data_IF_417505539982
#
_entry.id   IF_417505539982
#
_cell.length_a   1.000
_cell.length_b   1.000
_cell.length_c   1.000
_cell.angle_alpha   90.00
_cell.angle_beta   90.00
_cell.angle_gamma   90.00
#
_symmetry.space_group_name_H-M   'P 1'
#
loop_
_entity.id
_entity.type
_entity.pdbx_description
1 polymer ?
#
# COMPACT_ATOMS: atom_id res chain seq x y z
N UNK A 1 5.44 -2.98 11.09
CA UNK A 1 5.91 -3.21 12.58
C UNK A 1 6.38 -1.97 13.35
N UNK A 2 6.54 -1.08 12.56
CA UNK A 2 6.95 0.29 13.42
C UNK A 2 5.40 1.02 13.93
N UNK A 3 4.10 1.45 13.00
CA UNK A 3 3.17 1.75 13.35
C UNK A 3 2.47 0.94 14.42
N UNK A 4 2.74 -0.35 14.31
CA UNK A 4 1.90 -1.02 15.30
C UNK A 4 2.55 -0.72 16.52
N UNK A 5 4.03 -0.81 16.80
CA UNK A 5 4.64 -0.82 17.87
C UNK A 5 4.01 1.29 18.37
N UNK A 6 4.17 2.01 17.13
CA UNK A 6 4.03 3.37 17.85
C UNK A 6 2.12 3.06 18.36
N UNK A 7 1.26 2.89 17.82
CA UNK A 7 -0.08 2.54 17.97
C UNK A 7 -0.07 1.91 19.37
N UNK A 8 0.44 0.98 19.54
CA UNK A 8 0.31 0.44 21.26
C UNK A 8 0.59 1.24 22.06
N UNK A 9 2.16 1.43 22.24
CA UNK A 9 2.10 2.99 23.17
C UNK A 9 1.47 3.83 23.19
N UNK A 10 0.88 4.36 22.13
CA UNK A 10 0.18 5.63 21.97
C UNK A 10 -1.35 5.32 22.73
N UNK A 11 -1.76 4.16 22.85
CA UNK A 11 -2.83 4.05 23.34
C UNK A 11 -2.96 3.43 24.84
N UNK A 12 -1.73 2.88 25.14
CA UNK A 12 -1.38 2.74 26.67
C UNK A 12 -0.89 3.81 27.25
N UNK A 13 -0.21 5.29 26.94
CA UNK A 13 0.20 6.01 27.66
C UNK A 13 -1.47 6.81 28.10
N UNK A 14 -2.38 6.53 27.82
CA UNK A 14 -3.63 7.28 27.44
C UNK A 14 -4.90 6.68 28.27
N UNK A 15 -4.47 5.22 28.99
CA UNK A 15 -5.19 4.53 29.50
C UNK A 15 -6.50 3.84 28.07
N UNK A 16 -5.89 3.65 27.27
CA UNK A 16 -6.58 3.05 26.44
C UNK A 16 -6.26 1.74 25.70
N UNK A 17 -5.66 1.14 26.38
CA UNK A 17 -4.89 -0.03 26.08
C UNK A 17 -5.88 -1.31 25.31
N UNK A 18 -6.00 -0.98 23.72
CA UNK A 18 -6.62 -1.89 22.62
C UNK A 18 -5.43 -2.50 22.07
N UNK A 19 -5.67 -4.23 21.93
CA UNK A 19 -4.50 -4.78 20.75
C UNK A 19 -5.01 -4.11 19.71
N UNK A 20 -3.88 -4.21 18.76
CA UNK A 20 -3.20 -3.42 17.65
C UNK A 20 -2.86 -4.43 16.73
N UNK A 21 -4.12 -5.22 15.72
CA UNK A 21 -3.19 -5.55 14.97
C UNK A 21 -2.77 -5.60 13.32
N UNK A 22 -2.17 -5.93 12.68
CA UNK A 22 -2.28 -5.53 11.06
C UNK A 22 -2.33 -6.97 10.27
N UNK A 23 -3.13 -6.86 9.20
CA UNK A 23 -3.78 -7.86 8.41
C UNK A 23 -2.99 -7.68 7.22
N UNK A 24 -2.67 -8.40 6.68
CA UNK A 24 -2.23 -8.45 5.62
C UNK A 24 -3.18 -8.63 4.37
N UNK A 25 -3.47 -7.82 3.24
CA UNK A 25 -4.77 -7.70 2.45
C UNK A 25 -4.29 -7.50 1.06
N UNK A 26 -5.10 -8.37 0.52
CA UNK A 26 -5.41 -8.34 -1.17
C UNK A 26 -6.06 -7.20 -1.51
N UNK A 27 -5.71 -6.93 -2.65
CA UNK A 27 -7.07 -6.08 -3.30
C UNK A 27 -7.04 -6.46 -4.92
N UNK A 28 -8.17 -6.76 -5.12
CA UNK A 28 -8.52 -7.06 -6.60
C UNK A 28 -8.46 -6.20 -7.23
N UNK A 29 -7.90 -6.27 -8.60
CA UNK A 29 -7.91 -5.55 -9.51
C UNK A 29 -8.43 -5.75 -10.94
N UNK A 30 -8.80 -5.49 -12.18
CA UNK A 30 -8.86 -6.39 -12.88
C UNK A 30 -7.89 -6.55 -14.23
N UNK A 31 -7.71 -7.83 -14.41
CA UNK A 31 -6.70 -8.26 -15.50
C UNK A 31 -6.12 -7.37 -16.62
N UNK A 32 -7.68 -6.80 -17.36
CA UNK A 32 -7.26 -6.11 -18.52
C UNK A 32 -6.98 -4.11 -18.09
N UNK A 33 -6.73 -3.87 -16.61
CA UNK A 33 -6.84 -2.48 -16.10
C UNK A 33 -5.63 -1.98 -17.43
N UNK A 34 -5.96 -0.89 -17.74
CA UNK A 34 -5.18 0.12 -18.75
C UNK A 34 -3.92 0.59 -17.83
N UNK A 35 -4.28 0.83 -16.61
CA UNK A 35 -2.87 1.06 -15.65
C UNK A 35 -1.14 -0.23 -16.13
N UNK A 36 -2.24 -1.33 -16.53
CA UNK A 36 -1.06 -2.02 -17.04
C UNK A 36 -0.30 -1.68 -18.12
N UNK A 37 -0.74 -1.42 -19.18
CA UNK A 37 -0.07 -0.87 -20.07
C UNK A 37 0.28 0.30 -20.04
N UNK A 38 0.33 0.89 -19.45
CA UNK A 38 0.63 2.28 -18.67
C UNK A 38 1.47 2.74 -17.74
N UNK A 39 2.32 2.12 -17.28
CA UNK A 39 3.08 2.19 -16.25
C UNK A 39 3.45 3.77 -15.74
N UNK A 40 2.49 4.53 -14.15
CA UNK A 40 2.64 5.66 -13.79
C UNK A 40 2.97 6.27 -12.79
N UNK A 41 2.84 4.94 -11.93
CA UNK A 41 3.37 5.53 -10.42
C UNK A 41 4.40 5.17 -10.04
N UNK A 42 5.29 6.22 -9.83
CA UNK A 42 6.74 6.50 -9.50
C UNK A 42 6.77 5.70 -7.99
N UNK A 43 8.04 5.23 -8.24
CA UNK A 43 8.40 4.03 -6.77
C UNK A 43 10.10 4.53 -6.97
N UNK A 44 10.53 4.47 -5.59
CA UNK A 44 11.72 4.47 -4.91
C UNK A 44 12.27 5.71 -4.76
N UNK A 45 13.78 6.44 -4.72
CA UNK A 45 14.26 7.70 -5.17
C UNK A 45 14.44 7.85 -6.78
N UNK A 46 14.87 9.01 -6.42
CA UNK A 46 15.30 10.13 -7.90
C UNK A 46 16.85 9.34 -8.08
N UNK A 47 17.24 9.29 -9.55
CA UNK A 47 18.07 8.52 -10.07
C UNK A 47 18.59 9.88 -11.11
N UNK A 48 20.33 10.18 -11.53
CA UNK A 48 20.20 10.78 -12.37
C UNK A 48 19.82 9.83 -14.03
N UNK A 49 20.34 10.46 -15.08
CA UNK A 49 19.54 10.06 -16.02
C UNK A 49 21.04 8.51 -16.56
N UNK A 50 22.55 8.93 -16.09
CA UNK A 50 23.49 7.86 -16.32
C UNK A 50 22.87 6.62 -15.76
N UNK A 51 22.21 6.76 -14.65
CA UNK A 51 21.71 5.18 -13.97
C UNK A 51 20.73 4.78 -14.09
N UNK A 52 19.44 5.40 -14.89
CA UNK A 52 18.70 5.29 -15.01
C UNK A 52 18.49 4.76 -16.17
N UNK A 53 19.09 4.82 -17.71
CA UNK A 53 19.65 4.10 -18.71
C UNK A 53 19.96 2.75 -18.51
N UNK A 54 20.57 2.62 -18.08
CA UNK A 54 21.39 1.46 -17.30
C UNK A 54 20.45 0.55 -16.46
N UNK A 55 19.13 0.77 -16.14
CA UNK A 55 17.84 0.14 -15.33
C UNK A 55 17.19 -0.01 -16.52
N UNK A 56 16.58 1.17 -17.37
CA UNK A 56 15.96 0.94 -18.96
C UNK A 56 16.42 -0.11 -19.41
N UNK A 57 17.66 -0.50 -19.65
CA UNK A 57 18.25 -1.96 -20.44
C UNK A 57 17.93 -2.96 -20.01
N UNK A 58 17.84 -3.19 -18.34
CA UNK A 58 17.05 -4.32 -17.80
C UNK A 58 15.34 -4.34 -18.21
N UNK A 59 14.99 -3.45 -18.76
CA UNK A 59 13.44 -3.27 -19.31
C UNK A 59 12.49 -2.81 -18.05
N UNK A 60 13.34 -2.30 -17.38
CA UNK A 60 12.57 -0.99 -16.40
C UNK A 60 12.01 0.02 -16.94
N UNK A 61 10.54 0.29 -16.82
CA UNK A 61 9.97 1.78 -17.23
C UNK A 61 10.57 2.96 -15.91
N UNK A 62 11.00 4.06 -16.45
CA UNK A 62 11.42 5.03 -15.81
C UNK A 62 10.76 6.32 -16.66
N UNK A 63 10.68 7.27 -15.70
CA UNK A 63 10.04 8.31 -15.99
C UNK A 63 11.04 9.81 -15.70
N UNK A 64 10.77 11.45 -16.00
CA UNK A 64 11.37 12.36 -16.26
C UNK A 64 10.28 13.07 -14.93
N UNK A 65 11.57 13.87 -14.04
CA UNK A 65 11.00 14.49 -12.97
C UNK A 65 11.96 15.94 -13.17
N UNK A 66 12.23 16.47 -14.45
CA UNK A 66 13.08 17.93 -14.16
C UNK A 66 13.68 17.39 -13.66
N UNK A 67 14.14 18.84 -12.95
CA UNK A 67 15.72 18.86 -12.07
C UNK A 67 16.25 18.07 -11.17
N UNK A 68 14.95 17.42 -10.40
CA UNK A 68 15.04 16.47 -10.02
C UNK A 68 15.47 14.50 -10.24
N UNK A 69 15.81 14.63 -11.45
CA UNK A 69 15.90 13.11 -12.54
C UNK A 69 15.06 12.53 -12.80
N UNK A 70 15.30 11.08 -12.83
CA UNK A 70 14.29 10.39 -12.97
C UNK A 70 13.64 9.22 -12.19
N UNK A 71 12.25 8.66 -11.92
CA UNK A 71 12.45 7.71 -10.94
C UNK A 71 11.51 6.53 -11.90
N UNK A 72 11.55 5.32 -11.59
CA UNK A 72 10.82 3.89 -11.85
C UNK A 72 9.51 3.99 -11.38
N UNK A 73 8.55 3.82 -12.91
CA UNK A 73 7.32 3.82 -12.55
C UNK A 73 7.19 2.17 -13.22
N UNK A 74 5.71 2.11 -12.28
CA UNK A 74 4.88 0.69 -11.88
C UNK A 74 3.18 0.49 -12.48
N UNK A 75 3.41 -0.42 -12.60
CA UNK A 75 1.57 -0.26 -12.83
C UNK A 75 1.22 -0.42 -12.25
N UNK A 76 -0.08 0.53 -12.19
CA UNK A 76 -0.92 1.14 -11.27
C UNK A 76 -2.50 1.01 -11.48
N UNK A 77 -2.92 0.00 -11.46
CA UNK A 77 -4.19 -0.48 -11.34
C UNK A 77 -5.05 0.09 -10.69
N UNK A 78 -6.22 0.72 -11.12
CA UNK A 78 -7.60 0.68 -10.36
C UNK A 78 -7.76 -0.26 -9.35
N UNK A 79 -7.70 -0.05 -7.86
CA UNK A 79 -9.04 -0.97 -6.97
C UNK A 79 -9.79 -1.55 -6.99
N UNK A 80 -10.65 -2.45 -6.94
CA UNK A 80 -12.22 -3.25 -6.85
C UNK A 80 -12.40 -3.63 -6.37
N UNK A 81 -11.87 -4.29 -5.45
CA UNK A 81 -12.13 -4.62 -3.66
C UNK A 81 -11.10 -4.84 -2.58
N UNK A 82 -10.89 -4.78 -1.77
CA UNK A 82 -10.32 -5.54 -0.50
C UNK A 82 -10.47 -6.73 -0.16
N UNK A 83 -10.25 -7.77 -0.39
CA UNK A 83 -10.83 -9.62 -0.47
C UNK A 83 -10.66 -9.38 0.96
N UNK A 84 -9.71 -9.02 1.67
CA UNK A 84 -9.14 -9.59 3.54
C UNK A 84 -10.29 -8.87 4.55
N UNK A 85 -10.80 -7.81 3.60
CA UNK A 85 -11.81 -6.83 4.59
C UNK A 85 -13.06 -7.27 5.66
N UNK A 86 -13.15 -8.90 5.51
CA UNK A 86 -14.03 -9.47 6.26
C UNK A 86 -13.24 -10.27 7.61
N UNK A 87 -11.90 -10.52 7.48
CA UNK A 87 -11.25 -10.84 8.06
C UNK A 87 -10.45 -9.22 9.35
N UNK A 88 -10.73 -8.11 8.77
CA UNK A 88 -9.73 -6.82 9.79
C UNK A 88 -11.40 -6.42 10.37
N UNK A 89 -12.59 -6.79 10.04
CA UNK A 89 -14.18 -6.29 10.20
C UNK A 89 -14.13 -7.38 11.70
N UNK A 90 -14.03 -8.68 11.53
CA UNK A 90 -13.97 -9.57 12.85
C UNK A 90 -12.99 -9.25 13.56
N UNK A 91 -12.05 -8.81 13.41
CA UNK A 91 -10.66 -8.36 14.43
C UNK A 91 -11.48 -6.37 15.26
N UNK A 92 -11.90 -6.02 14.09
CA UNK A 92 -12.83 -4.72 14.72
C UNK A 92 -13.99 -5.03 15.98
N UNK A 93 -14.33 -5.74 15.71
CA UNK A 93 -15.53 -6.34 16.33
C UNK A 93 -15.20 -7.01 17.74
N UNK A 94 -13.99 -7.60 17.76
CA UNK A 94 -13.47 -7.82 18.76
C UNK A 94 -12.51 -7.21 19.67
N UNK A 95 -12.65 -6.01 19.07
CA UNK A 95 -12.35 -4.51 19.86
C UNK A 95 -10.96 -4.34 19.50
N UNK A 96 -10.23 -5.00 18.22
CA UNK A 96 -9.27 -4.22 17.88
C UNK A 96 -8.64 -3.05 17.24
N UNK A 97 -7.15 -2.46 17.32
CA UNK A 97 -7.21 -1.36 16.51
C UNK A 97 -6.53 -2.09 15.20
N UNK A 98 -7.31 -2.00 14.09
CA UNK A 98 -7.08 -2.89 13.13
C UNK A 98 -5.89 -1.81 12.15
N UNK A 99 -4.37 -2.21 11.26
CA UNK A 99 -4.29 -1.39 10.20
C UNK A 99 -4.43 -2.39 9.63
N UNK A 100 -4.72 -1.96 8.03
CA UNK A 100 -5.15 -2.79 6.59
C UNK A 100 -4.54 -2.06 5.21
N UNK A 101 -4.79 -2.75 4.15
CA UNK A 101 -4.76 -2.08 3.29
C UNK A 101 -2.54 -1.42 3.04
N UNK A 102 -2.22 -2.05 3.90
CA UNK A 102 -0.39 -1.07 3.54
C UNK A 102 0.06 -1.19 2.64
N UNK A 103 0.13 0.22 1.92
CA UNK A 103 0.86 0.39 0.57
C UNK A 103 -0.07 0.08 -0.43
N UNK A 104 -1.79 0.16 0.16
CA UNK A 104 -2.74 -0.02 -1.21
C UNK A 104 -3.31 -1.76 -1.56
N UNK A 105 -2.71 -2.74 -0.53
CA UNK A 105 -2.74 -4.30 -0.49
C UNK A 105 -2.09 -4.65 -2.00
N UNK A 106 -1.56 -6.03 -1.65
CA UNK A 106 -1.12 -7.25 -2.91
C UNK A 106 -1.52 -6.97 -3.92
N UNK A 107 -2.08 -6.36 -5.14
CA UNK A 107 -2.70 -6.61 -6.44
C UNK A 107 -2.84 -8.51 -6.42
N UNK A 108 -4.40 -8.54 -6.77
CA UNK A 108 -4.37 -9.21 -7.57
C UNK A 108 -5.41 -9.58 -8.09
N UNK A 109 -5.59 -10.45 -9.57
CA UNK A 109 -6.64 -10.61 -10.53
C UNK A 109 -7.05 -12.00 -10.65
N UNK A 110 -8.56 -12.11 -10.80
CA UNK A 110 -8.98 -13.40 -10.88
C UNK A 110 -9.01 -13.64 -12.99
N UNK A 111 -8.09 -14.48 -12.64
CA UNK A 111 -7.77 -14.93 -14.16
C UNK A 111 -8.34 -16.57 -14.16
N UNK A 112 -9.17 -16.96 -15.03
CA UNK A 112 -9.64 -18.06 -15.27
C UNK A 112 -10.38 -18.87 -13.90
N UNK A 113 -11.00 -17.91 -13.23
CA UNK A 113 -11.51 -17.99 -12.67
C UNK A 113 -11.07 -18.35 -10.98
N UNK A 114 -9.55 -18.47 -11.14
CA UNK A 114 -8.47 -18.14 -9.98
C UNK A 114 -7.83 -16.68 -9.40
N UNK A 115 -7.26 -16.70 -8.07
CA UNK A 115 -6.54 -15.59 -7.84
C UNK A 115 -5.30 -15.67 -7.82
N UNK A 116 -4.35 -14.47 -8.82
CA UNK A 116 -3.53 -14.73 -8.90
C UNK A 116 -2.25 -13.27 -9.03
N UNK A 117 -1.40 -13.58 -8.21
CA UNK A 117 -0.78 -12.13 -8.02
C UNK A 117 -0.16 -11.65 -8.72
N UNK A 118 -0.61 -10.17 -9.51
CA UNK A 118 0.04 -9.18 -10.55
C UNK A 118 0.87 -8.47 -10.27
N UNK A 119 1.74 -7.87 -11.01
CA UNK A 119 2.83 -7.19 -10.70
C UNK A 119 2.13 -5.81 -10.82
N UNK A 120 2.54 -4.47 -9.70
CA UNK A 120 2.23 -3.60 -9.88
C UNK A 120 1.55 -2.63 -8.61
N UNK A 121 1.60 -1.73 -8.21
CA UNK A 121 1.12 -1.15 -6.94
C UNK A 121 0.34 -0.44 -7.18
N UNK A 122 -1.09 -0.97 -6.36
CA UNK A 122 -2.42 -0.08 -5.80
C UNK A 122 -1.87 0.98 -5.28
N UNK A 123 -2.59 2.52 -5.67
CA UNK A 123 -2.68 3.72 -5.11
C UNK A 123 -3.34 3.40 -3.52
N UNK A 124 -2.82 3.68 -2.68
CA UNK A 124 -2.95 3.92 -1.41
C UNK A 124 -5.00 4.61 -0.97
N UNK A 125 -4.85 6.07 -2.15
CA UNK A 125 -6.03 6.50 -1.82
C UNK A 125 -7.46 6.00 -2.21
N UNK A 126 -7.21 5.76 -3.32
CA UNK A 126 -8.33 5.02 -3.89
C UNK A 126 -8.74 3.90 -3.27
N UNK A 127 -7.85 2.87 -2.41
CA UNK A 127 -8.04 1.54 -2.27
C UNK A 127 -8.61 1.98 -1.02
N UNK A 128 -8.12 3.32 0.06
CA UNK A 128 -9.01 3.56 0.85
C UNK A 128 -10.20 4.38 0.93
N UNK A 129 -10.44 4.32 -0.09
CA UNK A 129 -11.80 4.83 -0.57
C UNK A 129 -12.92 4.21 -0.81
N UNK A 130 -12.63 2.81 -1.44
CA UNK A 130 -13.10 1.89 -1.50
C UNK A 130 -13.82 1.36 -0.76
N UNK A 131 -15.80 1.14 -1.33
CA UNK A 131 -16.48 0.76 0.68
C UNK A 131 -16.40 -0.16 0.37
N UNK A 132 -15.10 -0.69 1.18
CA UNK A 132 -14.78 -1.45 2.39
C UNK A 132 -16.02 -1.66 3.32
N UNK A 133 -17.60 -3.08 3.02
CA UNK A 133 -18.10 -3.29 4.12
C UNK A 133 -17.57 -2.86 5.34
N UNK A 134 -16.65 -2.08 5.90
CA UNK A 134 -16.00 -2.09 7.03
C UNK A 134 -16.77 -1.42 8.34
N UNK A 135 -17.70 -1.09 7.79
CA UNK A 135 -18.44 0.07 8.28
C UNK A 135 -20.28 -0.17 8.49
N UNK A 136 -20.79 -1.44 8.24
CA UNK A 136 -22.08 -1.36 8.38
C UNK A 136 -21.99 -2.24 9.91
N UNK A 137 -21.32 -2.48 10.35
CA UNK A 137 -20.84 -2.83 11.81
C UNK A 137 -19.88 -1.95 12.47
N UNK A 138 -20.39 -1.52 13.40
CA UNK A 138 -19.29 -1.05 14.50
C UNK A 138 -18.95 0.60 14.38
N UNK A 139 -19.59 1.80 15.47
CA UNK A 139 -19.49 2.73 15.71
C UNK A 139 -17.68 3.45 16.16
N UNK A 140 -16.64 2.17 15.08
CA UNK A 140 -15.26 2.27 15.78
C UNK A 140 -15.06 3.35 14.43
N UNK A 141 -14.01 4.43 14.41
CA UNK A 141 -13.34 5.05 13.31
C UNK A 141 -12.18 4.04 12.88
N UNK A 142 -12.58 3.60 11.42
CA UNK A 142 -11.45 2.99 10.83
C UNK A 142 -10.68 3.84 10.28
N UNK A 143 -9.22 3.75 11.17
CA UNK A 143 -8.83 5.19 10.39
C UNK A 143 -7.24 4.22 9.36
N UNK A 144 -7.49 4.44 7.68
CA UNK A 144 -6.32 3.52 7.06
C UNK A 144 -4.77 4.50 7.89
N UNK A 145 -4.04 4.08 9.04
CA UNK A 145 -3.18 4.59 9.12
C UNK A 145 -2.23 4.01 8.34
N UNK A 146 -1.40 4.80 7.26
CA UNK A 146 -0.31 4.91 6.56
C UNK A 146 0.86 5.49 6.39
N UNK A 147 1.81 5.93 7.43
CA UNK A 147 3.10 6.65 6.97
C UNK A 147 3.64 5.56 6.08
N UNK A 148 4.24 6.55 5.10
CA UNK A 148 5.75 5.74 4.77
C UNK A 148 6.61 6.74 5.74
N UNK A 149 7.71 6.05 6.06
CA UNK A 149 8.80 6.58 6.76
C UNK A 149 9.52 7.48 5.51
N UNK A 150 8.60 9.15 5.42
CA UNK A 150 10.10 9.81 5.14
C UNK A 150 11.60 10.27 5.82
N UNK A 151 12.30 9.75 5.40
CA UNK A 151 13.60 9.68 5.86
C UNK A 151 14.70 9.19 7.19
N UNK A 152 15.09 8.00 6.54
CA UNK A 152 16.34 7.56 7.11
C UNK A 152 17.27 7.82 6.88
N UNK A 153 18.17 8.91 6.73
CA UNK A 153 19.24 9.77 6.13
C UNK A 153 20.62 9.03 6.87
N UNK A 154 21.05 8.24 6.17
CA UNK A 154 22.10 6.80 6.53
C UNK A 154 23.28 7.76 7.29
N UNK A 155 23.43 8.23 7.95
CA UNK A 155 24.89 8.80 8.92
C UNK A 155 25.68 7.60 8.35
N UNK A 156 26.47 7.53 7.60
CA UNK A 156 27.36 6.57 7.32
C UNK A 156 28.70 7.67 8.15
N UNK A 157 29.01 7.38 9.36
CA UNK A 157 30.28 7.83 9.73
C UNK A 157 31.27 7.11 9.52
N UNK A 158 32.67 7.46 8.77
CA UNK A 158 33.90 6.58 8.75
C UNK A 158 34.75 6.36 10.02
#
# INVERSE_FOLDING_TARGET
>A
MMIMNALERALAARGAGRPVSAVVTRTLVDASDPGFAAPAKPIGRYFPEADARRAMARGEVWREFGERGRRRVVASPEPLEILDAGAAAALLDAGHVVVAAGGGGVPVARVDGTLRGVEGVVDKDPAAQLPARLGDAARGTAGTITEAPSGVESRQSS
#
